data_IF_587986433647
#
_entry.id   IF_587986433647
#
_cell.length_a   1.000
_cell.length_b   1.000
_cell.length_c   1.000
_cell.angle_alpha   90.00
_cell.angle_beta   90.00
_cell.angle_gamma   90.00
#
_symmetry.space_group_name_H-M   'P 1'
#
loop_
_entity.id
_entity.type
_entity.pdbx_description
1 polymer ?
#
# COMPACT_ATOMS: atom_id res chain seq x y z
N UNK A 1 4.39 3.67 -16.44
CA UNK A 1 3.63 4.10 -14.53
C UNK A 1 2.33 3.54 -14.88
N UNK A 2 2.14 2.90 -13.85
CA UNK A 2 0.80 1.99 -13.12
C UNK A 2 -0.51 3.04 -13.18
N UNK A 3 -1.20 3.21 -13.89
CA UNK A 3 -2.60 4.20 -13.56
C UNK A 3 -2.94 3.96 -12.75
N UNK A 4 -3.66 5.11 -11.82
CA UNK A 4 -3.75 5.75 -10.85
C UNK A 4 -5.22 4.15 -10.50
N UNK A 5 -6.56 4.55 -11.51
CA UNK A 5 -7.37 3.63 -11.66
C UNK A 5 -6.99 1.74 -11.37
N UNK A 6 -5.93 2.04 -11.72
CA UNK A 6 -5.58 0.31 -11.59
C UNK A 6 -4.78 0.03 -10.38
N UNK A 7 -4.22 1.10 -9.49
CA UNK A 7 -3.57 1.09 -7.70
C UNK A 7 -5.04 0.82 -6.71
N UNK A 8 -5.77 1.90 -6.74
CA UNK A 8 -6.99 1.99 -6.25
C UNK A 8 -8.06 0.63 -6.42
N UNK A 9 -8.06 -0.30 -7.83
CA UNK A 9 -8.97 -1.44 -8.09
C UNK A 9 -8.28 -2.22 -6.76
N UNK A 10 -6.47 -2.34 -7.10
CA UNK A 10 -6.02 -3.66 -6.09
C UNK A 10 -6.26 -3.48 -4.94
N UNK A 11 -6.44 -1.96 -3.89
CA UNK A 11 -6.32 -1.76 -2.61
C UNK A 11 -8.08 -1.76 -2.20
N UNK A 12 -8.98 -1.67 -3.19
CA UNK A 12 -10.12 -1.87 -2.66
C UNK A 12 -10.61 -3.49 -3.02
N UNK A 13 -9.53 -4.06 -3.65
CA UNK A 13 -10.85 -5.61 -3.54
C UNK A 13 -9.59 -6.78 -2.81
N UNK A 14 -8.35 -6.03 -2.01
CA UNK A 14 -7.38 -6.38 -1.10
C UNK A 14 -8.32 -6.16 0.33
N UNK A 15 -9.20 -4.88 -0.06
CA UNK A 15 -9.82 -4.27 1.72
C UNK A 15 -10.85 -5.07 1.71
N UNK A 16 -11.89 -5.34 1.01
CA UNK A 16 -12.71 -6.31 0.64
C UNK A 16 -12.31 -7.74 1.21
N UNK A 17 -11.06 -8.59 0.68
CA UNK A 17 -10.65 -9.42 1.15
C UNK A 17 -10.12 -9.66 2.87
N UNK A 18 -9.83 -8.58 2.91
CA UNK A 18 -9.83 -8.26 4.28
C UNK A 18 -10.59 -8.05 5.94
N UNK A 19 -12.13 -7.27 4.89
CA UNK A 19 -13.17 -7.26 5.49
C UNK A 19 -13.65 -8.76 5.52
N UNK A 20 -13.70 -9.66 4.64
CA UNK A 20 -13.91 -11.00 4.92
C UNK A 20 -13.44 -12.06 5.57
N UNK A 21 -12.14 -11.59 6.16
CA UNK A 21 -11.52 -12.56 7.32
C UNK A 21 -11.48 -11.70 8.60
N UNK A 22 -11.94 -10.36 8.86
CA UNK A 22 -11.99 -9.51 10.14
C UNK A 22 -10.91 -9.57 10.40
N UNK A 23 -9.96 -9.13 9.50
CA UNK A 23 -8.68 -8.50 8.97
C UNK A 23 -8.85 -6.46 9.24
N UNK A 24 -8.45 -5.89 10.60
CA UNK A 24 -8.57 -4.48 10.37
C UNK A 24 -7.55 -3.95 9.31
N UNK A 25 -6.30 -4.33 9.46
CA UNK A 25 -5.30 -3.35 9.19
C UNK A 25 -4.38 -4.58 8.49
N UNK A 26 -3.90 -4.45 7.03
CA UNK A 26 -2.32 -5.41 7.04
C UNK A 26 -0.88 -3.89 7.05
N UNK A 27 -0.11 -5.11 7.54
CA UNK A 27 1.57 -4.17 7.14
C UNK A 27 2.09 -4.76 5.83
N UNK A 28 2.41 -4.29 4.60
CA UNK A 28 3.20 -4.61 3.93
C UNK A 28 5.01 -4.29 3.83
N UNK A 29 4.96 -5.04 4.32
CA UNK A 29 6.71 -5.21 4.03
C UNK A 29 7.89 -5.97 3.27
N UNK A 30 7.15 -6.69 2.03
CA UNK A 30 7.72 -7.13 0.89
C UNK A 30 7.82 -5.83 0.19
N UNK A 31 9.08 -6.14 -1.08
CA UNK A 31 9.18 -5.24 -1.99
C UNK A 31 8.17 -5.10 -2.95
N UNK A 32 7.81 -6.47 -3.23
CA UNK A 32 6.99 -7.09 -4.76
C UNK A 32 5.44 -6.54 -4.47
N UNK A 33 4.73 -6.86 -3.18
CA UNK A 33 3.37 -6.66 -2.69
C UNK A 33 3.99 -4.83 -2.47
N UNK A 34 4.66 -4.25 -2.07
CA UNK A 34 4.60 -2.84 -1.70
C UNK A 34 4.38 -2.10 -3.60
N UNK A 35 5.38 -2.83 -4.62
CA UNK A 35 5.23 -2.41 -5.72
C UNK A 35 4.14 -2.21 -5.96
N UNK A 36 3.30 -3.54 -5.74
CA UNK A 36 2.23 -4.09 -6.37
C UNK A 36 1.10 -2.91 -6.12
N UNK A 37 1.00 -2.89 -4.85
CA UNK A 37 -0.16 -1.90 -4.66
C UNK A 37 0.14 -0.41 -4.71
N UNK A 38 1.46 0.26 -4.46
CA UNK A 38 1.94 1.42 -4.46
C UNK A 38 2.21 1.90 -6.34
N UNK A 39 2.27 1.03 -6.94
CA UNK A 39 3.10 1.41 -8.12
C UNK A 39 4.72 1.95 -8.06
N UNK A 40 5.40 1.92 -7.02
CA UNK A 40 6.62 2.48 -6.52
C UNK A 40 7.72 1.49 -5.84
N UNK A 41 8.67 1.54 -6.51
CA UNK A 41 9.67 0.57 -5.52
C UNK A 41 10.29 1.61 -4.94
N UNK A 42 10.42 1.03 -3.29
CA UNK A 42 11.15 1.72 -2.11
C UNK A 42 11.73 0.94 -1.61
N UNK A 43 12.93 1.14 -1.19
CA UNK A 43 13.78 0.27 -0.75
C UNK A 43 13.91 -0.33 0.89
N UNK A 44 12.94 0.62 1.22
CA UNK A 44 12.38 0.20 2.74
C UNK A 44 10.75 0.53 2.86
N UNK A 45 9.96 -0.94 2.09
CA UNK A 45 8.93 -0.81 2.16
C UNK A 45 8.32 -0.61 3.88
N UNK A 46 6.90 0.12 3.82
CA UNK A 46 6.41 0.27 4.58
C UNK A 46 5.22 0.98 4.68
N UNK A 47 3.89 0.13 4.23
CA UNK A 47 2.63 0.49 3.64
C UNK A 47 1.70 -0.19 4.64
N UNK A 48 0.73 0.90 5.10
CA UNK A 48 -0.45 0.22 5.81
C UNK A 48 -1.43 -0.20 5.13
N UNK A 49 -2.13 -1.15 5.04
CA UNK A 49 -3.48 -0.62 4.67
C UNK A 49 -4.50 -0.95 5.57
N UNK A 50 -5.85 -0.06 6.01
CA UNK A 50 -6.72 -0.22 6.43
C UNK A 50 -7.73 -1.24 5.78
N UNK A 51 -9.12 -1.22 5.98
CA UNK A 51 -9.75 -2.47 6.03
C UNK A 51 -10.93 -1.61 5.17
N UNK A 52 -10.53 -0.24 5.58
CA UNK A 52 -11.15 0.56 4.88
C UNK A 52 -10.68 2.25 4.99
N UNK A 53 -10.96 3.25 4.07
CA UNK A 53 -9.89 4.51 4.20
C UNK A 53 -8.80 3.73 2.93
N UNK A 54 -7.86 4.88 3.25
CA UNK A 54 -7.06 5.34 2.17
C UNK A 54 -5.68 4.44 2.65
N UNK A 55 -4.33 4.16 2.43
CA UNK A 55 -3.27 3.11 2.53
C UNK A 55 -2.38 4.11 2.54
N UNK A 56 -1.56 4.13 4.13
CA UNK A 56 -0.30 4.91 4.42
C UNK A 56 1.15 4.69 4.43
N UNK A 57 1.77 5.17 3.49
CA UNK A 57 3.16 4.77 3.36
C UNK A 57 3.97 5.78 4.97
N UNK A 58 4.97 5.05 5.32
CA UNK A 58 5.72 4.99 6.35
C UNK A 58 7.02 4.93 5.64
N UNK A 59 7.63 6.36 4.89
CA UNK A 59 8.70 6.39 4.72
C UNK A 59 9.82 7.57 5.29
N UNK A 60 11.19 6.75 5.57
CA UNK A 60 11.89 7.48 6.35
C UNK A 60 12.49 9.08 5.44
N UNK A 61 12.41 10.15 6.51
CA UNK A 61 11.87 11.61 6.25
C UNK A 61 13.64 11.21 5.45
N UNK A 62 15.02 10.79 5.42
CA UNK A 62 16.01 11.02 4.48
C UNK A 62 15.82 10.02 3.44
N UNK A 63 14.77 9.50 3.07
CA UNK A 63 14.53 8.97 1.78
C UNK A 63 13.53 9.86 0.98
N UNK A 64 12.61 10.27 1.62
CA UNK A 64 11.96 11.49 0.73
C UNK A 64 12.28 12.64 0.26
N UNK A 65 12.38 12.49 -1.20
CA UNK A 65 13.02 14.00 -1.92
C UNK A 65 12.48 15.22 -1.40
N UNK A 66 13.17 16.18 -0.68
CA UNK A 66 12.32 17.54 -0.47
C UNK A 66 11.34 17.78 -1.97
N UNK A 67 9.79 18.12 -1.63
CA UNK A 67 9.29 18.88 -2.56
C UNK A 67 9.19 20.29 -3.35
#
# INVERSE_FOLDING_TARGET
MVRKEILERRVSEFQRLMRQKDVDTSMIRTLSSFTYFSGMKWLRPALLIPSDGDPIAFIFKYEAKEF
#
